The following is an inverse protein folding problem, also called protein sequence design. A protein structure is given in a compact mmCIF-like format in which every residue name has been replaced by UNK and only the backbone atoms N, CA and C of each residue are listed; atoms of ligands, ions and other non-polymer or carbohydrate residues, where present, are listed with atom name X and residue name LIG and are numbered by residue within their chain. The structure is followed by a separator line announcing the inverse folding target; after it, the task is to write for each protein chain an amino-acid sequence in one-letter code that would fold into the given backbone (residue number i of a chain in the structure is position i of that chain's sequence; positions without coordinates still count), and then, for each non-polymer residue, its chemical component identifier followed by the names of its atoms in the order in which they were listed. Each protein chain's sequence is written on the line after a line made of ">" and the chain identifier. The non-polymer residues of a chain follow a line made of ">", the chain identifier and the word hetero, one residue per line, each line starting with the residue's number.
data_IF_373342400257
#
_entry.id   IF_373342400257
#
_cell.length_a   1.000
_cell.length_b   1.000
_cell.length_c   1.000
_cell.angle_alpha   90.00
_cell.angle_beta   90.00
_cell.angle_gamma   90.00
#
_symmetry.space_group_name_H-M   'P 1'
#
loop_
_entity.id
_entity.type
_entity.pdbx_description
1 polymer ?
#
# COMPACT_ATOMS: atom_id res chain seq x y z
N UNK A 1 -13.32 22.28 7.49
CA UNK A 1 -13.96 21.73 8.37
C UNK A 1 -14.39 20.08 8.13
N UNK A 2 -14.49 19.98 7.18
CA UNK A 2 -15.10 18.39 6.33
C UNK A 2 -14.08 17.81 5.99
N UNK A 3 -12.71 18.30 5.58
CA UNK A 3 -11.74 17.40 4.75
C UNK A 3 -11.18 17.27 6.18
N UNK A 4 -10.60 18.07 7.11
CA UNK A 4 -10.17 16.97 8.53
C UNK A 4 -10.90 15.98 9.43
N UNK A 5 -11.96 16.08 9.03
CA UNK A 5 -13.10 14.96 9.19
C UNK A 5 -12.62 13.31 8.51
N UNK A 6 -12.58 13.89 7.09
CA UNK A 6 -12.53 12.97 6.13
C UNK A 6 -11.22 12.75 6.36
N UNK A 7 -10.32 12.88 6.74
CA UNK A 7 -8.37 12.56 6.91
C UNK A 7 -8.48 11.92 8.22
N UNK A 8 -9.08 12.10 9.26
CA UNK A 8 -9.33 11.24 10.38
C UNK A 8 -9.81 9.93 10.28
N UNK A 9 -10.90 9.80 9.55
CA UNK A 9 -11.93 8.39 8.81
C UNK A 9 -10.78 8.07 8.22
N UNK A 10 -10.31 8.32 7.12
CA UNK A 10 -9.52 7.59 6.54
C UNK A 10 -8.01 6.75 7.54
N UNK A 11 -6.98 7.97 8.35
CA UNK A 11 -6.38 7.39 8.75
C UNK A 11 -6.44 6.38 9.79
N UNK A 12 -7.87 6.47 10.64
CA UNK A 12 -8.23 5.59 11.27
C UNK A 12 -8.54 4.42 10.67
N UNK A 13 -9.11 4.49 9.82
CA UNK A 13 -9.47 3.50 8.76
C UNK A 13 -8.52 2.37 8.82
N UNK A 14 -7.58 3.13 8.04
CA UNK A 14 -6.30 2.63 7.64
C UNK A 14 -5.14 1.86 9.30
N UNK A 15 -5.35 2.31 9.89
CA UNK A 15 -4.89 1.69 10.74
C UNK A 15 -5.49 0.38 11.72
N UNK A 16 -7.09 0.79 11.54
CA UNK A 16 -7.45 -0.64 11.81
C UNK A 16 -7.09 -2.17 10.85
N UNK A 17 -7.51 -1.60 9.56
CA UNK A 17 -7.36 -2.08 8.80
C UNK A 17 -5.45 -2.97 8.46
N UNK A 18 -4.52 -2.10 8.84
CA UNK A 18 -3.18 -2.60 9.12
C UNK A 18 -3.06 -3.28 10.28
N UNK A 19 -3.65 -3.16 11.25
CA UNK A 19 -3.79 -4.35 12.66
C UNK A 19 -4.23 -5.07 12.11
N UNK A 20 -5.77 -6.00 11.49
CA UNK A 20 -6.07 -6.56 10.72
C UNK A 20 -5.47 -7.41 9.43
N UNK A 21 -4.60 -6.68 8.86
CA UNK A 21 -3.70 -7.65 8.06
C UNK A 21 -2.92 -8.03 8.09
N UNK A 22 -2.33 -7.95 9.46
CA UNK A 22 -0.96 -7.98 10.36
C UNK A 22 -1.65 -9.51 10.94
N UNK A 23 -2.54 -9.17 11.57
CA UNK A 23 -3.03 -10.58 12.55
C UNK A 23 -3.35 -11.83 11.23
N UNK A 24 -4.09 -11.02 10.27
CA UNK A 24 -4.25 -12.46 9.04
C UNK A 24 -2.98 -12.76 8.38
N UNK A 25 -1.88 -11.67 8.40
CA UNK A 25 -0.91 -12.51 8.13
C UNK A 25 -0.39 -13.44 8.68
N UNK A 26 -0.25 -13.50 10.01
CA UNK A 26 0.04 -14.52 10.90
C UNK A 26 -0.48 -15.36 11.23
N UNK A 27 -1.87 -15.59 11.17
CA UNK A 27 -2.88 -16.85 10.55
C UNK A 27 -2.62 -17.57 9.86
N UNK A 28 -2.23 -16.77 8.20
CA UNK A 28 -2.02 -17.51 7.13
C UNK A 28 -0.69 -17.83 7.44
N UNK A 29 0.15 -17.62 7.56
CA UNK A 29 1.83 -18.01 8.05
C UNK A 29 1.92 -19.43 8.90
N UNK A 30 0.72 -19.46 9.72
CA UNK A 30 0.24 -20.51 11.05
C UNK A 30 0.53 -21.67 10.24
N UNK A 31 -0.88 -21.37 9.34
CA UNK A 31 -1.76 -22.92 8.17
C UNK A 31 -0.85 -22.83 7.43
N UNK A 32 0.23 -21.93 6.84
CA UNK A 32 0.64 -22.57 5.51
C UNK A 32 2.51 -23.00 5.32
N UNK A 33 2.40 -22.65 7.23
CA UNK A 33 4.12 -23.22 7.51
C UNK A 33 5.26 -22.42 6.97
N UNK A 34 4.75 -21.12 6.39
CA UNK A 34 5.51 -19.98 5.84
C UNK A 34 6.45 -19.40 7.40
N UNK A 35 7.47 -18.96 7.18
CA UNK A 35 8.07 -18.05 8.32
C UNK A 35 7.37 -16.67 8.00
N UNK A 36 7.28 -16.29 9.61
CA UNK A 36 6.49 -15.02 9.69
C UNK A 36 6.96 -14.32 8.83
N UNK A 37 8.84 -14.21 9.04
CA UNK A 37 9.32 -13.05 8.34
C UNK A 37 9.08 -13.02 6.77
N UNK A 38 9.12 -13.95 6.14
CA UNK A 38 8.62 -14.09 4.59
C UNK A 38 7.13 -13.59 4.48
N UNK A 39 6.26 -13.92 5.81
CA UNK A 39 4.46 -13.39 5.43
C UNK A 39 4.98 -11.54 5.56
N UNK A 40 5.72 -11.31 7.01
CA UNK A 40 5.68 -9.74 7.04
C UNK A 40 6.87 -9.28 5.84
N UNK A 41 7.58 -9.89 5.09
CA UNK A 41 8.33 -8.85 3.98
C UNK A 41 6.96 -9.15 2.95
N UNK A 42 6.06 -10.28 2.51
CA UNK A 42 5.50 -9.79 1.74
C UNK A 42 4.65 -8.16 2.05
N UNK A 43 3.88 -8.54 3.07
CA UNK A 43 2.86 -7.25 3.68
C UNK A 43 3.94 -6.08 3.77
N UNK A 44 4.74 -5.95 4.31
CA UNK A 44 5.48 -4.87 3.67
C UNK A 44 6.07 -4.05 2.34
N UNK A 45 6.50 -5.10 1.84
CA UNK A 45 6.70 -4.89 0.12
C UNK A 45 5.03 -4.15 -0.17
N UNK A 46 3.98 -5.10 0.05
CA UNK A 46 2.87 -4.67 -0.39
C UNK A 46 2.07 -3.20 0.15
N UNK A 47 2.02 -3.11 1.17
CA UNK A 47 2.01 -1.68 1.98
C UNK A 47 2.75 -0.75 1.37
N UNK A 48 4.00 -0.54 0.97
CA UNK A 48 4.75 0.28 0.22
C UNK A 48 4.17 0.87 -1.33
N UNK A 49 4.08 -0.63 -2.37
CA UNK A 49 3.75 -0.63 -3.12
C UNK A 49 2.45 -0.19 -3.55
N UNK A 50 1.51 -0.75 -2.50
CA UNK A 50 -0.02 -0.77 -3.39
C UNK A 50 -0.49 0.65 -3.28
N UNK A 51 -0.03 1.81 -2.32
CA UNK A 51 -0.90 3.19 -2.96
C UNK A 51 -0.41 3.78 -4.54
N UNK A 52 1.05 3.19 -4.36
CA UNK A 52 1.98 3.56 -6.10
C UNK A 52 1.28 2.98 -6.75
N UNK A 53 0.83 2.05 -7.24
CA UNK A 53 0.03 0.81 -7.87
C UNK A 53 -1.55 1.80 -8.05
N UNK A 54 -1.75 2.20 -7.51
CA UNK A 54 -3.59 2.72 -6.99
C UNK A 54 -3.04 4.31 -7.44
N UNK A 55 -2.11 4.98 -7.90
CA UNK A 55 -1.93 6.14 -8.31
C UNK A 55 -1.39 6.03 -9.58
N UNK A 56 -0.56 5.27 -9.95
CA UNK A 56 -0.14 4.70 -11.62
C UNK A 56 -1.40 4.22 -12.13
N UNK A 57 -2.17 3.91 -11.94
CA UNK A 57 -3.72 3.40 -12.36
C UNK A 57 -4.90 4.48 -12.61
N UNK A 58 -4.39 5.35 -11.19
CA UNK A 58 -5.71 6.48 -11.58
C UNK A 58 -5.29 7.25 -12.61
N UNK A 59 -3.74 7.83 -12.68
CA UNK A 59 -2.99 8.30 -13.65
C UNK A 59 -3.51 7.90 -15.09
N UNK A 60 -3.43 6.75 -15.41
CA UNK A 60 -3.89 6.18 -16.54
C UNK A 60 -5.64 6.11 -17.08
N UNK A 61 -6.20 6.39 -16.28
CA UNK A 61 -7.90 6.25 -16.09
C UNK A 61 -8.58 7.27 -15.95
N UNK A 62 -8.28 7.82 -14.58
CA UNK A 62 -8.98 8.94 -14.32
C UNK A 62 -8.08 10.22 -14.74
N UNK A 63 -6.76 10.94 -15.23
CA UNK A 63 -5.72 11.59 -15.37
C UNK A 63 -5.67 11.90 -16.80
N UNK A 64 -5.81 10.72 -17.38
CA UNK A 64 -5.57 9.82 -19.12
C UNK A 64 -4.30 10.14 -19.25
N UNK A 65 -3.29 10.00 -18.41
CA UNK A 65 -1.91 10.87 -18.81
C UNK A 65 -1.10 9.77 -18.17
N UNK A 66 -0.46 8.99 -19.40
CA UNK A 66 0.35 7.82 -19.03
C UNK A 66 1.69 8.24 -18.83
N UNK A 67 2.40 9.43 -19.33
CA UNK A 67 3.77 10.25 -18.48
C UNK A 67 3.76 10.17 -17.07
N UNK A 68 2.56 10.43 -16.47
CA UNK A 68 2.06 10.97 -14.75
C UNK A 68 2.27 8.99 -14.13
N UNK A 69 2.12 8.16 -14.73
CA UNK A 69 2.15 7.00 -14.58
C UNK A 69 3.45 6.19 -14.54
N UNK A 70 4.27 7.00 -15.90
CA UNK A 70 5.30 6.43 -15.76
C UNK A 70 6.22 7.41 -14.97
N UNK A 71 6.15 8.42 -14.67
CA UNK A 71 7.02 9.02 -14.06
C UNK A 71 6.59 8.91 -12.40
N UNK A 72 5.44 8.31 -11.75
CA UNK A 72 5.30 7.70 -10.41
C UNK A 72 5.62 6.24 -10.42
N UNK A 73 5.81 5.50 -11.13
CA UNK A 73 7.12 4.35 -11.17
C UNK A 73 7.94 5.01 -10.93
N UNK A 74 9.13 5.60 -11.97
CA UNK A 74 10.52 6.22 -11.91
C UNK A 74 10.89 6.56 -10.82
N UNK A 75 9.77 7.27 -9.97
CA UNK A 75 10.37 8.10 -9.16
C UNK A 75 9.87 7.48 -7.81
N UNK A 76 9.41 6.30 -7.96
CA UNK A 76 9.31 5.69 -6.51
C UNK A 76 10.71 4.45 -6.66
N UNK A 77 10.75 3.86 -7.91
CA UNK A 77 11.95 3.07 -7.77
C UNK A 77 13.45 4.13 -7.21
N UNK A 78 13.19 4.83 -7.32
CA UNK A 78 14.36 6.18 -6.86
C UNK A 78 14.67 6.38 -5.72
N UNK A 79 13.49 6.57 -5.10
CA UNK A 79 13.08 6.86 -3.40
C UNK A 79 13.09 5.21 -2.83
N UNK A 80 13.42 4.36 -3.53
CA UNK A 80 12.98 3.81 -2.63
C UNK A 80 14.50 2.77 -2.50
N UNK A 81 15.20 3.63 -3.76
CA UNK A 81 16.86 2.68 -3.64
C UNK A 81 18.02 3.71 -2.95
N UNK A 82 17.38 5.10 -2.68
CA UNK A 82 18.42 5.77 -1.97
C UNK A 82 17.91 5.94 -0.66
#
# INVERSE_FOLDING_TARGET
>A
MFVWLKFLICGASILYVGYRLSYYGDVISEKTNLSRGLMGFVFLSLATTLPEMVTSVSAITIVQSPDLAAGNIFGSIVMNIM
#
